data_IF_328410195135
#
_entry.id   IF_328410195135
#
_cell.length_a   1.000
_cell.length_b   1.000
_cell.length_c   1.000
_cell.angle_alpha   90.00
_cell.angle_beta   90.00
_cell.angle_gamma   90.00
#
_symmetry.space_group_name_H-M   'P 1'
#
loop_
_entity.id
_entity.type
_entity.pdbx_description
1 polymer ?
#
# COMPACT_ATOMS: atom_id res chain seq x y z
N UNK A 1 -15.62 -34.92 32.69
CA UNK A 1 -16.05 -34.64 33.58
C UNK A 1 -16.88 -35.34 33.71
N UNK A 2 -17.11 -35.33 35.78
CA UNK A 2 -17.93 -36.81 36.76
C UNK A 2 -19.16 -35.93 36.49
N UNK A 3 -20.15 -35.72 35.66
CA UNK A 3 -21.18 -34.81 36.00
C UNK A 3 -22.01 -35.01 37.27
N UNK A 4 -21.82 -36.09 37.67
CA UNK A 4 -22.71 -36.70 38.80
C UNK A 4 -22.26 -35.92 39.94
N UNK A 5 -20.86 -36.60 40.20
CA UNK A 5 -20.12 -36.26 41.16
C UNK A 5 -19.33 -34.54 41.55
N UNK A 6 -19.41 -34.00 40.67
CA UNK A 6 -19.93 -32.42 40.35
C UNK A 6 -21.21 -31.45 40.61
N UNK A 7 -22.47 -32.27 40.30
CA UNK A 7 -23.53 -31.74 40.84
C UNK A 7 -23.66 -32.18 42.11
N UNK A 8 -23.52 -33.29 43.63
CA UNK A 8 -23.35 -33.41 44.28
C UNK A 8 -22.41 -32.45 45.26
N UNK A 9 -21.53 -31.84 44.63
CA UNK A 9 -20.54 -31.09 45.34
C UNK A 9 -21.09 -29.73 44.85
N UNK A 10 -22.15 -28.99 43.95
CA UNK A 10 -22.65 -27.77 43.59
C UNK A 10 -21.78 -27.31 43.14
N UNK A 11 -20.64 -28.19 41.96
CA UNK A 11 -19.49 -27.73 41.25
C UNK A 11 -20.35 -27.70 39.53
N UNK A 12 -19.93 -26.63 39.03
CA UNK A 12 -20.24 -26.34 37.67
C UNK A 12 -19.05 -26.40 36.55
N UNK A 13 -19.51 -27.07 35.31
CA UNK A 13 -18.00 -27.17 34.39
C UNK A 13 -17.76 -26.14 33.71
N UNK A 14 -18.52 -25.14 33.72
CA UNK A 14 -17.74 -23.77 33.69
C UNK A 14 -17.01 -22.71 33.95
N UNK A 15 -17.16 -23.12 35.92
CA UNK A 15 -16.21 -22.70 36.79
C UNK A 15 -15.18 -23.21 36.85
N UNK A 16 -15.12 -24.73 36.81
CA UNK A 16 -14.08 -25.28 36.99
C UNK A 16 -13.20 -25.04 35.66
N UNK A 17 -13.63 -24.50 34.75
CA UNK A 17 -12.91 -24.42 33.86
C UNK A 17 -12.64 -22.84 33.77
N UNK A 18 -12.90 -22.33 33.91
CA UNK A 18 -12.40 -21.02 34.29
C UNK A 18 -11.36 -20.20 34.91
N UNK A 19 -11.31 -21.60 35.91
CA UNK A 19 -10.73 -21.28 37.17
C UNK A 19 -9.27 -22.30 36.92
N UNK A 20 -8.83 -23.45 36.22
CA UNK A 20 -8.22 -23.72 35.59
C UNK A 20 -7.61 -23.28 34.41
N UNK A 21 -8.13 -22.43 33.94
CA UNK A 21 -7.55 -21.16 32.74
C UNK A 21 -6.81 -20.62 33.13
N UNK A 22 -7.74 -19.63 34.30
CA UNK A 22 -6.60 -18.51 35.12
C UNK A 22 -5.56 -19.07 35.46
N UNK A 23 -5.57 -20.97 36.19
CA UNK A 23 -4.70 -21.22 36.88
C UNK A 23 -3.71 -21.69 36.17
N UNK A 24 -3.43 -21.91 34.91
CA UNK A 24 -2.85 -22.66 33.80
C UNK A 24 -2.10 -21.50 32.93
N UNK A 25 -3.09 -20.73 32.55
CA UNK A 25 -2.91 -20.06 31.12
C UNK A 25 -2.63 -18.44 31.90
N UNK A 26 -3.03 -18.45 32.69
CA UNK A 26 -2.70 -16.98 33.29
C UNK A 26 -4.41 -15.98 33.19
N UNK A 27 -4.46 -15.06 34.09
CA UNK A 27 -5.69 -14.38 34.48
C UNK A 27 -5.00 -12.81 34.36
N UNK A 28 -5.39 -11.68 33.19
CA UNK A 28 -5.16 -10.59 33.21
C UNK A 28 -5.76 -9.48 34.41
N UNK A 29 -4.61 -9.59 35.33
CA UNK A 29 -5.43 -8.65 36.60
C UNK A 29 -5.62 -7.42 36.09
N UNK A 30 -4.76 -6.35 35.11
CA UNK A 30 -4.84 -5.33 35.00
C UNK A 30 -3.79 -4.82 33.70
N UNK A 31 -3.74 -3.79 34.11
CA UNK A 31 -2.27 -3.14 33.42
C UNK A 31 -1.79 -1.93 34.10
N UNK A 32 -0.38 -2.02 33.80
CA UNK A 32 0.41 -1.05 34.70
C UNK A 32 1.33 -0.09 33.74
N UNK A 33 1.36 1.29 33.82
CA UNK A 33 1.51 2.20 32.88
C UNK A 33 2.53 2.76 33.62
N UNK A 34 3.89 2.18 32.85
CA UNK A 34 5.13 2.57 32.99
C UNK A 34 5.84 3.83 33.00
N UNK A 35 6.47 4.43 33.49
CA UNK A 35 7.31 6.13 33.17
C UNK A 35 7.47 6.45 31.90
N UNK A 36 7.66 5.72 30.99
CA UNK A 36 7.86 5.55 29.33
C UNK A 36 6.47 5.49 29.11
N UNK A 37 5.64 5.40 29.53
CA UNK A 37 4.38 5.96 28.50
C UNK A 37 3.75 4.28 27.98
N UNK A 38 4.28 3.29 28.27
CA UNK A 38 3.85 1.60 27.97
C UNK A 38 3.61 1.53 29.00
N UNK A 39 2.38 0.77 28.59
CA UNK A 39 1.40 -0.18 29.30
C UNK A 39 2.07 -1.70 29.22
N UNK A 40 2.15 -2.33 30.37
CA UNK A 40 2.19 -3.99 30.72
C UNK A 40 1.17 -4.42 31.51
N UNK A 41 1.05 -5.51 30.65
CA UNK A 41 -0.17 -6.45 31.57
C UNK A 41 0.63 -7.21 33.02
N UNK A 42 -0.40 -7.44 33.63
CA UNK A 42 -0.32 -7.83 34.82
C UNK A 42 -1.15 -9.21 34.84
N UNK A 43 -0.05 -10.27 34.62
CA UNK A 43 -0.70 -11.41 34.42
C UNK A 43 -0.41 -12.42 36.01
N UNK A 44 -1.72 -12.80 36.23
CA UNK A 44 -1.86 -13.69 37.42
C UNK A 44 -1.57 -15.15 36.89
N UNK A 45 -0.98 -16.00 37.58
CA UNK A 45 -0.70 -17.58 37.08
C UNK A 45 -0.16 -18.61 38.36
N UNK A 46 -0.56 -19.87 37.86
CA UNK A 46 0.59 -20.06 39.12
C UNK A 46 2.01 -20.36 38.25
N UNK A 47 2.71 -20.51 39.78
CA UNK A 47 4.05 -21.09 38.99
C UNK A 47 4.57 -21.99 38.52
N UNK A 48 5.68 -22.14 37.51
CA UNK A 48 5.32 -23.08 36.28
C UNK A 48 5.58 -24.48 37.20
N UNK A 49 6.44 -24.57 38.43
CA UNK A 49 6.32 -26.36 38.80
C UNK A 49 5.34 -26.62 39.45
N UNK A 50 3.80 -26.14 39.59
CA UNK A 50 2.75 -26.43 39.70
C UNK A 50 1.55 -26.52 39.50
N UNK A 51 2.32 -26.29 37.50
CA UNK A 51 1.41 -26.46 36.31
C UNK A 51 1.86 -27.03 35.36
N UNK A 52 3.25 -27.47 35.36
CA UNK A 52 3.81 -29.07 34.26
C UNK A 52 3.00 -30.10 33.97
N UNK A 53 2.58 -30.68 35.10
CA UNK A 53 2.50 -32.08 35.10
C UNK A 53 0.82 -32.45 35.14
N UNK A 54 0.52 -33.74 34.97
CA UNK A 54 -1.03 -33.78 35.20
C UNK A 54 -1.14 -33.62 35.95
N UNK A 55 -0.52 -34.56 37.28
CA UNK A 55 -0.67 -34.72 38.83
C UNK A 55 -0.90 -33.28 39.55
N UNK A 56 -0.06 -32.20 39.17
CA UNK A 56 -0.28 -31.02 39.40
C UNK A 56 -1.75 -30.26 39.11
N UNK A 57 -2.31 -30.30 38.51
CA UNK A 57 -3.33 -30.38 37.92
C UNK A 57 -4.66 -31.12 38.81
N UNK A 58 -4.34 -32.32 38.34
CA UNK A 58 -5.15 -33.56 39.71
C UNK A 58 -5.45 -32.82 40.77
N UNK A 59 -4.03 -32.08 41.33
CA UNK A 59 -4.23 -31.71 43.08
C UNK A 59 -4.59 -30.57 42.88
N UNK A 60 -4.65 -29.49 42.24
CA UNK A 60 -5.16 -28.11 42.11
C UNK A 60 -6.64 -28.31 43.12
N UNK A 61 -6.52 -27.52 44.15
CA UNK A 61 -7.41 -27.17 44.88
C UNK A 61 -8.56 -25.98 44.25
N UNK A 62 -9.69 -25.79 44.13
CA UNK A 62 -10.48 -25.20 43.44
C UNK A 62 -11.82 -24.93 44.69
N UNK A 63 -11.79 -23.61 44.92
CA UNK A 63 -13.23 -23.13 45.93
C UNK A 63 -14.26 -23.21 45.15
N UNK A 64 -15.17 -23.76 45.63
CA UNK A 64 -16.43 -23.70 45.30
C UNK A 64 -17.55 -23.04 46.05
N UNK A 65 -17.32 -22.70 46.63
CA UNK A 65 -18.62 -22.18 47.63
C UNK A 65 -17.88 -21.75 49.08
N UNK A 66 -18.48 -20.71 49.79
CA UNK A 66 -18.27 -20.63 51.08
C UNK A 66 -19.17 -21.63 51.90
N UNK A 67 -19.04 -22.34 53.21
CA UNK A 67 -19.59 -22.87 53.82
C UNK A 67 -20.34 -21.89 55.22
N UNK A 68 -21.88 -21.82 54.85
CA UNK A 68 -22.78 -21.53 55.60
C UNK A 68 -22.45 -20.99 56.86
N UNK A 69 -22.55 -22.45 57.68
CA UNK A 69 -22.12 -22.52 58.86
C UNK A 69 -20.87 -22.05 59.78
N UNK A 70 -19.69 -22.29 59.30
CA UNK A 70 -18.32 -22.39 59.18
C UNK A 70 -17.77 -20.55 58.92
N UNK A 71 -18.21 -20.83 57.54
CA UNK A 71 -17.63 -19.09 56.97
C UNK A 71 -16.35 -19.93 55.89
N UNK A 72 -16.36 -20.77 56.29
CA UNK A 72 -14.96 -21.43 55.78
C UNK A 72 -14.93 -21.54 53.95
N UNK A 73 -14.23 -21.25 53.02
CA UNK A 73 -13.73 -21.67 51.99
C UNK A 73 -14.47 -23.51 51.14
N UNK A 74 -15.48 -23.92 50.74
CA UNK A 74 -15.02 -25.37 50.74
C UNK A 74 -14.26 -25.52 49.35
N UNK A 75 -13.06 -26.38 49.69
CA UNK A 75 -12.22 -26.64 48.35
C UNK A 75 -12.37 -28.02 48.54
N UNK A 76 -12.11 -28.26 47.02
CA UNK A 76 -12.31 -29.66 46.49
C UNK A 76 -11.39 -29.75 45.08
N UNK A 77 -10.07 -30.98 45.19
CA UNK A 77 -9.03 -31.10 44.16
C UNK A 77 -9.89 -31.47 42.62
N UNK A 78 -9.56 -30.79 41.33
CA UNK A 78 -9.79 -31.29 40.23
C UNK A 78 -10.16 -32.39 40.30
N UNK A 79 -9.15 -33.34 40.40
CA UNK A 79 -9.25 -34.85 40.31
C UNK A 79 -10.48 -35.40 40.95
N UNK A 80 -11.20 -35.07 41.98
CA UNK A 80 -12.64 -35.77 42.46
C UNK A 80 -13.75 -35.45 41.66
N UNK A 81 -13.72 -34.30 40.61
CA UNK A 81 -14.78 -33.66 39.95
C UNK A 81 -14.31 -33.91 38.30
N UNK A 82 -13.14 -34.32 38.03
CA UNK A 82 -12.77 -34.61 36.35
C UNK A 82 -11.29 -35.39 36.69
N UNK A 83 -11.75 -36.24 35.27
CA UNK A 83 -10.67 -36.93 34.76
C UNK A 83 -9.50 -36.29 33.66
N UNK A 84 -8.63 -36.03 34.32
CA UNK A 84 -7.54 -35.72 33.52
C UNK A 84 -6.85 -36.55 32.25
N UNK A 85 -6.63 -36.51 31.14
CA UNK A 85 -5.96 -37.10 30.19
C UNK A 85 -5.29 -36.07 29.13
N UNK A 86 -4.08 -36.64 28.39
CA UNK A 86 -3.58 -36.13 27.19
C UNK A 86 -4.66 -35.78 26.17
N UNK A 87 -4.44 -35.36 25.45
CA UNK A 87 -5.15 -35.35 23.90
C UNK A 87 -4.60 -34.40 23.42
N UNK A 88 -5.37 -34.19 21.93
CA UNK A 88 -4.73 -33.51 21.11
C UNK A 88 -6.05 -32.07 20.90
N UNK A 89 -5.74 -30.66 20.79
CA UNK A 89 -6.61 -30.30 20.32
C UNK A 89 -6.48 -28.62 19.70
N UNK A 90 -7.05 -28.37 19.17
CA UNK A 90 -6.80 -27.24 18.26
C UNK A 90 -6.68 -25.68 19.51
N UNK A 91 -5.80 -25.16 18.93
CA UNK A 91 -5.47 -24.02 20.18
C UNK A 91 -6.08 -22.96 20.08
N UNK A 92 -6.61 -23.05 18.49
CA UNK A 92 -7.61 -21.85 18.00
C UNK A 92 -7.98 -22.24 16.67
N UNK A 93 -9.80 -22.36 16.11
CA UNK A 93 -10.37 -22.51 15.22
C UNK A 93 -10.96 -21.01 15.28
N UNK A 94 -9.62 -20.53 13.82
CA UNK A 94 -10.29 -19.52 13.17
C UNK A 94 -11.10 -20.36 11.60
N UNK A 95 -11.95 -19.55 11.71
CA UNK A 95 -13.37 -19.48 10.42
C UNK A 95 -13.30 -18.17 9.95
N UNK A 96 -13.28 -17.74 8.16
CA UNK A 96 -13.56 -16.77 7.50
C UNK A 96 -14.40 -17.16 6.51
N UNK A 97 -15.63 -16.42 6.77
CA UNK A 97 -16.95 -16.46 6.09
C UNK A 97 -17.33 -18.02 6.04
N UNK A 98 -17.36 -18.04 7.55
CA UNK A 98 -17.89 -19.66 8.65
C UNK A 98 -17.15 -20.47 7.86
N UNK A 99 -16.41 -20.78 6.99
CA UNK A 99 -15.38 -22.17 6.60
C UNK A 99 -14.24 -21.81 7.09
N UNK A 100 -14.27 -23.03 7.92
CA UNK A 100 -12.42 -22.99 8.82
C UNK A 100 -11.45 -22.96 8.31
N UNK A 101 -11.06 -22.34 8.26
CA UNK A 101 -9.04 -21.87 7.93
C UNK A 101 -7.88 -22.45 8.80
N UNK A 102 -6.58 -22.86 8.15
CA UNK A 102 -5.85 -22.74 8.87
C UNK A 102 -4.54 -21.52 8.09
N UNK A 103 -4.30 -20.53 8.87
CA UNK A 103 -3.61 -19.11 8.53
C UNK A 103 -2.43 -19.71 8.66
N UNK A 104 -1.10 -18.98 7.87
CA UNK A 104 -0.01 -19.46 8.02
C UNK A 104 0.65 -18.25 7.15
N UNK A 105 0.99 -17.52 8.42
CA UNK A 105 2.08 -16.53 8.05
C UNK A 105 3.61 -16.76 7.70
N UNK A 106 3.83 -15.51 7.25
CA UNK A 106 5.66 -15.23 6.64
C UNK A 106 5.83 -14.01 6.42
N UNK A 107 7.40 -13.55 6.81
CA UNK A 107 8.01 -12.75 6.55
C UNK A 107 8.93 -13.04 5.85
N UNK A 108 9.09 -12.10 4.64
CA UNK A 108 10.00 -12.37 3.33
C UNK A 108 11.39 -11.50 3.43
N UNK A 109 12.16 -12.63 3.86
CA UNK A 109 13.49 -11.93 4.14
C UNK A 109 14.13 -11.37 3.13
N UNK A 110 15.15 -10.17 2.14
CA UNK A 110 15.61 -9.83 1.31
C UNK A 110 15.21 -10.14 0.27
N UNK A 111 14.00 -10.44 -0.10
CA UNK A 111 13.07 -10.51 -1.54
C UNK A 111 11.76 -9.62 -1.30
N UNK A 112 11.05 -9.15 -2.25
CA UNK A 112 10.07 -8.89 -2.30
C UNK A 112 8.24 -9.81 -2.07
N UNK A 113 7.43 -8.60 -1.47
CA UNK A 113 6.47 -9.50 -0.92
C UNK A 113 5.97 -10.46 -2.31
N UNK A 114 5.98 -9.51 -3.49
CA UNK A 114 5.56 -10.14 -4.38
C UNK A 114 5.80 -11.18 -4.89
N UNK A 115 7.20 -11.09 -5.11
CA UNK A 115 8.14 -12.09 -5.81
C UNK A 115 7.71 -13.53 -5.00
N UNK A 116 7.97 -13.83 -3.46
CA UNK A 116 7.80 -14.49 -2.61
C UNK A 116 6.32 -15.54 -2.84
N UNK A 117 5.07 -14.39 -2.68
CA UNK A 117 3.97 -14.59 -3.39
C UNK A 117 3.70 -15.56 -4.58
N UNK A 118 4.26 -14.97 -5.40
CA UNK A 118 4.02 -15.96 -6.76
C UNK A 118 4.50 -17.14 -6.61
N UNK A 119 5.81 -17.33 -5.62
CA UNK A 119 6.36 -18.76 -5.75
C UNK A 119 5.82 -19.29 -5.16
N UNK A 120 5.22 -19.18 -3.77
CA UNK A 120 3.90 -19.45 -3.10
C UNK A 120 2.82 -20.32 -3.80
N UNK A 121 2.25 -19.10 -4.92
CA UNK A 121 1.30 -19.81 -5.24
C UNK A 121 1.58 -20.79 -6.28
N UNK A 122 2.83 -20.58 -7.09
CA UNK A 122 3.26 -22.03 -7.98
C UNK A 122 3.62 -23.11 -7.48
N UNK A 123 3.70 -23.09 -6.09
CA UNK A 123 3.36 -24.21 -5.85
C UNK A 123 2.40 -24.65 -5.54
N UNK A 124 1.21 -23.71 -4.31
CA UNK A 124 0.11 -24.28 -4.26
C UNK A 124 -0.63 -25.05 -5.28
N UNK A 125 -0.72 -24.22 -6.55
CA UNK A 125 -1.42 -24.66 -8.02
C UNK A 125 -0.90 -25.77 -8.26
N UNK A 126 0.15 -26.25 -7.90
CA UNK A 126 0.80 -27.87 -8.27
C UNK A 126 -0.25 -28.85 -7.23
N UNK A 127 -0.68 -28.49 -5.96
CA UNK A 127 -1.09 -29.34 -4.72
C UNK A 127 -2.55 -29.64 -5.53
N UNK A 128 -2.74 -31.19 -5.29
CA UNK A 128 -4.24 -31.43 -5.62
C UNK A 128 -4.86 -31.59 -4.58
N UNK A 129 -6.06 -30.34 -4.62
CA UNK A 129 -6.70 -30.02 -3.46
C UNK A 129 -8.14 -31.16 -3.68
N UNK A 130 -8.29 -31.72 -2.31
CA UNK A 130 -9.54 -32.63 -2.31
C UNK A 130 -10.69 -31.54 -2.14
N UNK A 131 -12.17 -31.79 -2.73
CA UNK A 131 -13.18 -31.03 -3.16
C UNK A 131 -13.55 -30.41 -1.65
N UNK A 132 -13.72 -29.07 -2.18
CA UNK A 132 -14.22 -28.36 -0.63
C UNK A 132 -13.05 -27.48 -0.11
N UNK A 133 -11.62 -27.96 -0.24
CA UNK A 133 -10.59 -27.17 0.14
C UNK A 133 -9.90 -26.87 -0.85
N UNK A 134 -9.01 -25.14 -0.63
CA UNK A 134 -8.10 -24.59 -1.49
C UNK A 134 -7.87 -23.40 -0.80
N UNK A 135 -6.71 -22.39 -1.45
CA UNK A 135 -6.43 -21.96 -0.62
C UNK A 135 -6.14 -20.17 -1.00
N UNK A 136 -6.25 -19.34 -0.14
CA UNK A 136 -6.30 -17.72 -0.57
C UNK A 136 -5.40 -17.48 -0.11
N UNK A 137 -4.39 -16.34 -0.94
CA UNK A 137 -3.37 -15.50 -0.33
C UNK A 137 -4.51 -14.15 -0.19
N UNK A 138 -3.60 -13.69 1.47
CA UNK A 138 -4.41 -12.54 2.05
C UNK A 138 -2.75 -11.84 2.28
N UNK A 139 -3.40 -10.42 3.05
CA UNK A 139 -2.00 -9.58 4.04
C UNK A 139 -1.47 -8.83 2.90
N UNK A 140 -0.69 -8.16 2.89
CA UNK A 140 0.31 -7.22 2.08
C UNK A 140 0.31 -7.47 0.85
N UNK A 141 0.43 -9.00 0.19
CA UNK A 141 0.46 -9.34 -1.37
C UNK A 141 -1.10 -9.06 -2.08
N UNK A 142 -2.10 -9.21 -1.29
CA UNK A 142 -3.21 -8.84 -1.76
C UNK A 142 -3.53 -7.65 -2.05
N UNK A 143 -3.04 -7.07 -0.71
CA UNK A 143 -3.34 -5.49 -0.77
C UNK A 143 -2.66 -5.23 -1.96
N UNK A 144 -1.37 -4.99 -1.72
CA UNK A 144 -0.55 -4.73 -3.15
C UNK A 144 -0.99 -4.73 -4.37
N UNK A 145 -1.84 -6.27 -4.90
CA UNK A 145 -2.12 -6.70 -5.71
C UNK A 145 -3.20 -5.55 -6.41
N UNK A 146 -4.45 -5.82 -5.08
CA UNK A 146 -5.74 -4.92 -5.36
C UNK A 146 -5.38 -2.81 -5.63
N UNK A 147 -4.37 -2.63 -4.69
CA UNK A 147 -3.48 -1.40 -4.62
C UNK A 147 -3.13 -1.36 -6.33
N UNK A 148 -2.69 -2.17 -6.53
CA UNK A 148 -2.07 -2.02 -8.57
C UNK A 148 -2.73 -1.62 -9.00
N UNK A 149 -3.76 -2.43 -9.21
CA UNK A 149 -5.29 -2.51 -10.33
C UNK A 149 -5.49 -1.36 -10.09
N UNK A 150 -6.39 -0.47 -8.68
CA UNK A 150 -7.06 0.48 -8.78
C UNK A 150 -6.12 1.92 -9.24
N UNK A 151 -4.71 1.47 -8.56
CA UNK A 151 -3.66 2.56 -9.05
C UNK A 151 -3.33 2.92 -11.06
N UNK A 152 -3.59 1.80 -11.58
CA UNK A 152 -3.69 1.59 -12.67
C UNK A 152 -4.54 2.36 -13.51
N UNK A 153 -6.07 2.52 -13.08
CA UNK A 153 -7.05 2.58 -13.16
C UNK A 153 -7.19 4.24 -12.70
N UNK A 154 -6.45 4.39 -11.74
CA UNK A 154 -6.46 6.17 -11.76
C UNK A 154 -5.47 6.69 -12.51
N UNK A 155 -4.27 5.97 -12.77
CA UNK A 155 -3.36 6.30 -13.90
C UNK A 155 -3.88 7.20 -15.04
N UNK A 156 -4.83 5.80 -15.14
CA UNK A 156 -5.90 5.54 -17.02
C UNK A 156 -6.66 7.24 -16.61
N UNK A 157 -7.28 7.27 -16.02
CA UNK A 157 -8.22 8.37 -15.79
C UNK A 157 -7.53 9.92 -15.29
N UNK A 158 -6.54 9.93 -14.41
CA UNK A 158 -6.03 11.17 -14.80
C UNK A 158 -4.96 11.38 -16.14
N UNK A 159 -4.54 10.80 -16.56
CA UNK A 159 -4.07 10.56 -18.50
C UNK A 159 -5.37 11.29 -19.33
N UNK A 160 -6.14 11.03 -18.94
CA UNK A 160 -7.49 10.69 -19.88
C UNK A 160 -7.92 12.56 -19.53
N UNK A 161 -8.05 12.79 -18.37
CA UNK A 161 -8.49 14.07 -17.62
C UNK A 161 -7.43 15.15 -18.14
N UNK A 162 -6.73 14.81 -17.87
CA UNK A 162 -5.01 15.93 -18.60
C UNK A 162 -5.46 16.05 -19.56
N UNK A 163 -5.60 15.20 -20.18
CA UNK A 163 -6.14 15.89 -22.29
C UNK A 163 -7.04 16.48 -21.72
N UNK A 164 -8.01 16.21 -22.10
CA UNK A 164 -9.30 16.72 -21.61
C UNK A 164 -8.74 17.98 -21.10
N UNK A 165 -8.72 18.47 -20.30
CA UNK A 165 -8.21 19.57 -19.71
C UNK A 165 -7.58 20.47 -20.73
N UNK A 166 -6.38 19.52 -21.23
CA UNK A 166 -5.70 20.34 -22.37
C UNK A 166 -5.89 20.73 -23.67
N UNK A 167 -6.94 19.71 -24.00
CA UNK A 167 -7.83 20.00 -25.13
C UNK A 167 -8.68 21.55 -25.23
N UNK A 168 -9.60 21.17 -24.09
CA UNK A 168 -10.13 22.62 -24.05
C UNK A 168 -9.45 23.61 -23.98
N UNK A 169 -8.70 23.52 -22.92
CA UNK A 169 -7.37 24.95 -22.48
C UNK A 169 -6.70 25.50 -24.20
N UNK A 170 -6.28 24.70 -25.09
CA UNK A 170 -5.49 24.79 -26.67
C UNK A 170 -6.54 25.02 -27.20
N UNK A 171 -8.14 24.73 -27.59
CA UNK A 171 -8.71 24.26 -28.51
C UNK A 171 -8.28 24.00 -29.70
N UNK A 172 -7.58 22.42 -29.49
CA UNK A 172 -6.75 22.08 -30.04
C UNK A 172 -6.62 20.44 -29.62
N UNK A 173 -6.67 19.37 -30.76
CA UNK A 173 -6.26 17.52 -30.01
C UNK A 173 -5.17 17.59 -30.39
N UNK A 174 -4.52 18.17 -30.80
CA UNK A 174 -2.90 17.63 -31.45
C UNK A 174 -2.09 18.20 -30.28
N UNK A 175 -1.93 19.69 -30.26
CA UNK A 175 -1.09 19.89 -28.98
C UNK A 175 -1.12 19.63 -27.04
N UNK A 176 -2.17 18.45 -26.51
CA UNK A 176 -2.29 18.16 -25.73
C UNK A 176 -1.34 16.96 -25.54
N UNK A 177 -1.17 16.88 -26.99
CA UNK A 177 0.04 14.98 -27.40
C UNK A 177 1.64 15.43 -27.22
N UNK A 178 1.65 16.54 -27.47
CA UNK A 178 3.01 17.00 -27.22
C UNK A 178 3.30 17.59 -25.93
N UNK A 179 2.31 17.84 -25.10
CA UNK A 179 2.32 18.44 -23.14
C UNK A 179 2.48 16.91 -23.05
N UNK A 180 1.65 15.61 -23.17
CA UNK A 180 1.90 14.31 -22.41
C UNK A 180 2.70 13.76 -22.82
N UNK A 181 3.44 13.98 -23.97
CA UNK A 181 4.48 13.36 -24.44
C UNK A 181 6.03 13.43 -23.17
N UNK A 182 5.54 14.43 -22.20
CA UNK A 182 6.70 14.56 -20.83
C UNK A 182 6.29 13.39 -19.93
N UNK A 183 5.37 12.83 -19.51
CA UNK A 183 4.60 11.85 -18.83
C UNK A 183 5.34 10.43 -19.03
N UNK A 184 5.38 10.12 -20.15
CA UNK A 184 6.46 8.59 -20.00
C UNK A 184 7.76 8.97 -20.02
N UNK A 185 8.40 10.52 -20.29
CA UNK A 185 9.53 10.27 -19.85
C UNK A 185 9.88 10.69 -18.59
N UNK A 186 8.88 11.20 -17.74
CA UNK A 186 9.15 11.47 -16.36
C UNK A 186 9.25 10.02 -15.39
N UNK A 187 8.89 9.20 -16.25
CA UNK A 187 8.66 7.45 -15.16
C UNK A 187 10.41 7.04 -15.68
N UNK A 188 10.93 7.67 -16.40
CA UNK A 188 11.98 7.23 -16.52
C UNK A 188 13.17 7.94 -15.54
N UNK A 189 12.75 8.67 -15.05
CA UNK A 189 13.21 9.53 -13.90
C UNK A 189 12.67 8.96 -12.63
N UNK A 190 11.53 8.68 -12.34
CA UNK A 190 10.91 7.72 -11.28
C UNK A 190 11.62 6.52 -11.08
N UNK A 191 12.02 5.63 -11.82
CA UNK A 191 12.40 4.38 -11.97
C UNK A 191 13.62 4.52 -11.45
N UNK A 192 14.49 5.99 -12.22
CA UNK A 192 15.88 5.77 -11.82
C UNK A 192 15.83 6.24 -10.47
N UNK A 193 15.70 7.23 -9.73
CA UNK A 193 15.48 7.57 -8.76
C UNK A 193 15.08 6.25 -7.47
N UNK A 194 13.78 5.68 -7.38
CA UNK A 194 13.79 4.49 -6.98
C UNK A 194 14.65 3.44 -7.37
N UNK A 195 15.57 3.33 -7.75
CA UNK A 195 16.83 2.34 -8.27
C UNK A 195 18.13 3.50 -7.13
N UNK A 196 18.28 4.21 -7.64
CA UNK A 196 19.47 4.78 -6.75
C UNK A 196 19.21 5.06 -5.06
N UNK A 197 18.20 5.03 -4.33
CA UNK A 197 17.28 5.21 -3.18
C UNK A 197 17.19 3.87 -2.41
N UNK A 198 17.45 2.56 -3.32
CA UNK A 198 17.12 1.22 -3.22
C UNK A 198 15.29 1.07 -2.66
N UNK A 199 14.81 1.67 -2.84
CA UNK A 199 13.09 1.89 -2.89
C UNK A 199 12.60 0.90 -3.84
N UNK A 200 11.17 0.39 -2.99
CA UNK A 200 10.42 -0.51 -3.99
C UNK A 200 9.56 -0.04 -4.61
N UNK A 201 8.83 -0.28 -5.62
CA UNK A 201 7.81 0.38 -5.95
C UNK A 201 6.45 -0.10 -4.89
N UNK A 202 6.02 0.94 -4.37
CA UNK A 202 4.79 0.69 -3.54
C UNK A 202 3.39 1.83 -3.81
N UNK A 203 2.56 2.15 -2.84
CA UNK A 203 1.56 2.74 -2.91
C UNK A 203 1.75 3.79 -3.28
N UNK A 204 2.98 4.42 -2.12
CA UNK A 204 3.44 5.79 -2.12
C UNK A 204 3.78 6.42 -2.98
N UNK A 205 4.95 5.35 -4.06
CA UNK A 205 5.60 5.96 -4.94
C UNK A 205 4.40 6.30 -6.37
N UNK A 206 3.52 5.09 -6.12
CA UNK A 206 2.48 5.54 -7.21
C UNK A 206 1.80 6.72 -7.10
N UNK A 207 1.20 6.74 -6.12
CA UNK A 207 1.05 8.54 -5.43
C UNK A 207 1.80 9.74 -5.99
N UNK A 208 3.31 9.37 -5.66
CA UNK A 208 4.24 10.04 -5.70
C UNK A 208 4.12 10.42 -7.62
N UNK A 209 3.84 9.23 -8.49
CA UNK A 209 4.22 9.35 -9.82
C UNK A 209 2.90 10.21 -10.18
N UNK A 210 1.30 10.15 -9.46
CA UNK A 210 0.39 10.84 -9.99
C UNK A 210 0.16 12.06 -9.46
N UNK A 211 0.82 12.37 -8.54
CA UNK A 211 1.04 13.85 -8.66
C UNK A 211 2.07 14.58 -9.23
N UNK A 212 3.14 14.05 -9.64
CA UNK A 212 4.30 14.22 -10.75
C UNK A 212 3.99 14.38 -12.34
N UNK A 213 2.73 13.86 -12.53
CA UNK A 213 1.78 14.06 -13.65
C UNK A 213 1.14 15.54 -13.58
N UNK A 214 0.71 15.98 -12.74
CA UNK A 214 -0.15 17.14 -12.48
C UNK A 214 1.53 18.14 -12.63
N UNK A 215 2.21 17.98 -12.02
CA UNK A 215 3.74 18.96 -11.97
C UNK A 215 4.20 19.06 -13.02
N UNK A 216 4.20 18.01 -13.80
CA UNK A 216 5.44 17.92 -15.07
C UNK A 216 4.70 18.54 -16.38
N UNK A 217 3.45 18.48 -16.06
CA UNK A 217 2.43 18.82 -17.53
C UNK A 217 2.21 20.03 -17.40
N UNK A 218 2.46 21.10 -16.02
CA UNK A 218 2.59 22.48 -16.04
C UNK A 218 3.84 23.39 -16.62
N UNK A 219 4.99 22.38 -16.91
CA UNK A 219 6.20 23.19 -17.32
C UNK A 219 5.89 23.44 -18.88
N UNK A 220 5.40 22.26 -19.63
CA UNK A 220 4.93 21.90 -21.23
C UNK A 220 4.22 22.75 -21.09
N UNK A 221 3.03 22.71 -20.36
CA UNK A 221 1.96 23.97 -20.84
C UNK A 221 2.59 25.43 -20.60
N UNK A 222 3.46 25.82 -20.08
CA UNK A 222 3.76 27.36 -20.07
C UNK A 222 4.84 27.47 -20.94
N UNK A 223 5.41 26.38 -21.55
CA UNK A 223 6.53 26.46 -22.97
C UNK A 223 5.79 26.64 -23.91
N UNK A 224 4.55 25.29 -24.24
CA UNK A 224 3.85 25.65 -25.40
C UNK A 224 2.79 26.45 -25.58
N UNK A 225 2.60 27.24 -24.07
CA UNK A 225 1.49 28.49 -24.46
C UNK A 225 2.33 29.98 -24.93
N UNK A 226 3.43 29.89 -24.13
CA UNK A 226 4.22 31.14 -24.96
C UNK A 226 4.59 30.68 -26.37
N UNK A 227 4.90 30.02 -26.57
CA UNK A 227 5.72 29.45 -28.39
C UNK A 227 4.22 29.63 -29.61
N UNK A 228 2.94 29.57 -28.48
CA UNK A 228 1.49 30.29 -29.36
C UNK A 228 1.43 31.41 -29.30
N UNK A 229 1.76 32.10 -28.06
CA UNK A 229 1.88 33.18 -28.19
C UNK A 229 2.76 34.21 -29.06
N UNK A 230 4.02 34.03 -28.98
CA UNK A 230 4.79 34.37 -30.16
C UNK A 230 4.73 34.13 -31.31
N UNK A 231 3.88 33.07 -32.24
CA UNK A 231 3.58 32.70 -32.95
C UNK A 231 2.20 33.29 -33.59
N UNK A 232 1.74 33.70 -32.60
CA UNK A 232 0.21 34.79 -33.00
C UNK A 232 0.97 36.33 -33.19
N UNK A 233 2.25 36.76 -32.53
CA UNK A 233 2.64 37.99 -32.70
C UNK A 233 3.46 38.17 -33.93
N UNK A 234 3.58 37.11 -34.37
CA UNK A 234 4.16 36.69 -36.22
C UNK A 234 5.49 35.78 -35.98
N UNK A 235 6.37 35.65 -34.90
CA UNK A 235 7.35 34.85 -34.92
C UNK A 235 7.42 34.19 -35.58
N UNK A 236 8.42 33.28 -36.70
CA UNK A 236 8.74 31.82 -36.89
C UNK A 236 8.41 31.40 -35.96
N UNK A 237 7.93 29.68 -36.33
CA UNK A 237 8.09 28.36 -35.46
C UNK A 237 9.74 28.36 -34.70
N UNK A 238 10.71 28.96 -35.46
CA UNK A 238 11.84 28.29 -34.72
C UNK A 238 12.19 29.13 -34.06
N UNK A 239 12.05 30.87 -34.37
CA UNK A 239 12.20 31.74 -33.08
C UNK A 239 11.37 32.28 -32.00
N UNK A 240 10.09 31.78 -32.10
CA UNK A 240 9.09 31.28 -31.40
C UNK A 240 9.72 30.02 -30.32
N UNK A 241 10.09 28.99 -30.51
CA UNK A 241 10.84 28.11 -29.62
C UNK A 241 12.34 28.40 -28.95
N UNK A 242 13.02 29.12 -29.86
CA UNK A 242 14.23 29.81 -29.36
C UNK A 242 13.92 30.24 -28.03
N UNK A 243 13.08 31.39 -28.54
CA UNK A 243 12.61 32.62 -27.39
C UNK A 243 12.26 32.07 -26.16
N UNK A 244 11.08 31.15 -26.80
CA UNK A 244 10.35 30.61 -25.50
C UNK A 244 11.24 29.42 -24.32
N UNK A 245 12.11 28.68 -25.23
CA UNK A 245 13.22 28.14 -24.13
C UNK A 245 14.29 29.11 -23.71
N UNK A 246 14.56 30.33 -24.00
CA UNK A 246 15.19 31.39 -23.45
C UNK A 246 14.92 31.69 -22.56
N UNK A 247 13.66 32.75 -22.16
CA UNK A 247 12.68 33.13 -21.37
C UNK A 247 11.75 32.65 -20.43
N UNK A 248 11.81 31.27 -20.82
CA UNK A 248 10.91 29.98 -19.64
C UNK A 248 12.06 29.15 -18.89
N UNK A 249 13.25 29.37 -19.57
CA UNK A 249 14.35 28.47 -18.70
C UNK A 249 14.87 28.83 -17.09
N UNK A 250 14.65 30.31 -16.96
CA UNK A 250 14.94 30.57 -15.09
C UNK A 250 13.75 30.66 -14.72
N UNK A 251 12.34 30.80 -14.79
CA UNK A 251 11.37 30.17 -13.98
C UNK A 251 11.09 28.68 -14.08
N UNK A 252 11.10 27.87 -15.14
CA UNK A 252 11.17 26.18 -14.69
C UNK A 252 12.17 26.08 -13.67
N UNK A 253 13.41 26.16 -14.09
CA UNK A 253 14.25 26.34 -13.31
C UNK A 253 13.99 26.61 -11.73
N UNK A 254 13.38 27.49 -11.30
CA UNK A 254 13.11 27.96 -10.12
C UNK A 254 12.41 27.02 -9.30
N UNK A 255 11.23 27.31 -9.72
CA UNK A 255 9.92 26.13 -9.63
C UNK A 255 10.36 24.85 -9.32
N UNK A 256 11.17 24.11 -10.38
CA UNK A 256 11.67 23.00 -10.30
C UNK A 256 12.81 22.38 -9.08
N UNK A 257 13.79 23.31 -8.31
CA UNK A 257 14.46 23.80 -7.75
C UNK A 257 13.86 23.74 -6.47
N UNK A 258 12.59 24.34 -5.70
CA UNK A 258 11.93 24.74 -5.16
C UNK A 258 11.30 23.32 -4.54
N UNK A 259 10.47 22.58 -5.78
CA UNK A 259 9.85 21.36 -5.52
C UNK A 259 10.91 20.68 -5.19
N UNK A 260 11.82 20.57 -5.67
CA UNK A 260 12.93 19.15 -5.07
C UNK A 260 13.34 19.60 -3.57
N UNK A 261 13.96 20.54 -2.78
CA UNK A 261 14.29 20.90 -1.77
C UNK A 261 13.17 20.84 -0.84
N UNK A 262 12.28 21.42 -1.40
CA UNK A 262 10.59 20.95 -0.66
C UNK A 262 10.50 19.69 -0.31
N UNK A 263 10.51 18.75 -1.06
CA UNK A 263 10.42 16.97 -0.93
C UNK A 263 11.78 16.55 -0.80
N UNK A 264 12.66 17.40 -0.51
CA UNK A 264 13.99 16.59 0.30
C UNK A 264 13.61 16.09 1.54
N UNK A 265 13.09 16.26 2.72
CA UNK A 265 12.75 16.32 3.52
C UNK A 265 12.57 14.89 3.84
N UNK A 266 11.03 14.51 2.74
CA UNK A 266 10.36 12.90 2.88
C UNK A 266 11.00 12.21 2.06
N UNK A 267 12.15 12.52 1.17
CA UNK A 267 12.34 12.09 0.68
C UNK A 267 14.06 10.85 1.22
N UNK A 268 14.21 11.57 2.25
CA UNK A 268 15.55 11.29 3.09
C UNK A 268 14.73 10.73 4.05
N UNK A 269 13.49 10.52 4.25
CA UNK A 269 12.85 9.86 5.70
C UNK A 269 13.47 10.23 6.84
N UNK A 270 13.00 11.61 6.96
CA UNK A 270 13.34 12.69 8.10
C UNK A 270 12.10 13.00 8.87
N UNK A 271 12.16 11.73 10.12
CA UNK A 271 10.48 12.23 11.06
C UNK A 271 10.02 10.75 10.90
N UNK A 272 9.45 10.59 11.92
CA UNK A 272 9.19 9.15 12.72
C UNK A 272 8.10 8.56 11.43
N UNK A 273 7.79 6.91 10.62
CA UNK A 273 7.16 6.99 9.99
C UNK A 273 7.21 7.55 8.38
N UNK A 274 8.54 8.53 8.35
CA UNK A 274 8.44 8.87 7.40
C UNK A 274 9.23 7.56 6.44
N UNK A 275 10.01 6.99 6.73
CA UNK A 275 10.43 5.72 6.29
C UNK A 275 9.51 5.35 4.90
N UNK A 276 7.99 4.89 5.19
CA UNK A 276 7.03 4.23 4.14
C UNK A 276 6.46 5.32 2.87
N UNK A 277 6.82 6.57 3.15
CA UNK A 277 6.66 7.76 2.22
C UNK A 277 7.63 7.81 1.45
N UNK A 278 9.33 7.84 2.11
CA UNK A 278 10.14 8.39 1.58
C UNK A 278 10.24 7.66 -0.61
N UNK A 279 9.32 6.79 -0.69
CA UNK A 279 9.63 6.73 -2.11
C UNK A 279 8.50 7.37 -2.93
N UNK A 280 7.35 8.13 -1.93
CA UNK A 280 6.49 9.02 -2.61
C UNK A 280 7.63 10.44 -3.26
N UNK A 281 8.63 10.94 -2.29
CA UNK A 281 9.73 12.19 -2.56
C UNK A 281 10.69 11.85 -3.43
N UNK A 282 11.02 10.45 -3.35
CA UNK A 282 12.43 9.88 -4.24
C UNK A 282 11.37 10.18 -5.44
N UNK A 283 10.05 9.76 -5.97
CA UNK A 283 9.69 9.31 -7.47
C UNK A 283 9.69 10.64 -7.62
N UNK A 284 9.08 11.57 -6.74
CA UNK A 284 8.81 12.93 -7.36
C UNK A 284 10.01 13.74 -7.62
N UNK A 285 10.77 13.86 -7.31
CA UNK A 285 12.14 14.54 -7.14
C UNK A 285 13.09 13.87 -8.80
N UNK A 286 13.14 12.59 -8.17
CA UNK A 286 13.62 12.21 -9.85
C UNK A 286 13.10 12.38 -11.12
N UNK A 287 11.02 11.86 -10.93
CA UNK A 287 10.89 12.18 -12.16
C UNK A 287 10.58 13.64 -12.53
N UNK A 288 10.58 14.47 -11.75
CA UNK A 288 10.99 16.30 -11.84
C UNK A 288 12.27 16.37 -12.66
N UNK A 289 13.45 15.87 -11.99
CA UNK A 289 14.75 16.13 -12.90
C UNK A 289 14.74 15.75 -14.20
N UNK A 290 14.16 14.31 -14.13
CA UNK A 290 14.72 13.99 -15.62
C UNK A 290 13.61 14.75 -16.48
N UNK A 291 12.18 14.61 -15.98
CA UNK A 291 11.13 15.56 -16.57
C UNK A 291 11.48 16.87 -17.07
N UNK A 292 12.35 17.62 -16.38
CA UNK A 292 12.41 19.11 -16.72
C UNK A 292 13.69 19.00 -17.77
N UNK A 293 14.88 18.51 -17.69
CA UNK A 293 16.08 18.70 -18.73
C UNK A 293 15.07 17.83 -19.95
N UNK A 294 14.71 16.68 -19.98
CA UNK A 294 13.69 16.47 -21.39
C UNK A 294 12.99 17.04 -21.47
N UNK A 295 11.52 17.89 -21.20
CA UNK A 295 10.79 18.78 -21.48
C UNK A 295 11.34 20.14 -22.46
N UNK A 296 12.47 20.64 -21.61
CA UNK A 296 13.22 21.80 -22.42
C UNK A 296 13.84 20.96 -23.87
N UNK A 297 13.98 19.86 -23.83
CA UNK A 297 14.21 19.54 -25.36
C UNK A 297 13.11 19.04 -25.92
N UNK A 298 12.56 17.63 -25.37
CA UNK A 298 11.87 16.91 -26.06
C UNK A 298 10.26 17.51 -26.66
N UNK A 299 9.68 18.24 -25.90
CA UNK A 299 8.60 19.49 -26.22
C UNK A 299 8.56 19.54 -27.52
N UNK A 300 9.51 20.89 -27.57
CA UNK A 300 9.88 21.59 -28.63
C UNK A 300 10.10 20.56 -30.34
N UNK A 301 10.77 19.66 -29.83
CA UNK A 301 11.08 18.69 -31.21
C UNK A 301 9.59 17.96 -31.65
N UNK A 302 8.83 17.35 -30.51
CA UNK A 302 7.91 16.92 -30.64
C UNK A 302 6.34 17.88 -31.00
N UNK A 303 6.61 18.80 -31.03
CA UNK A 303 6.13 20.31 -30.91
C UNK A 303 6.10 20.42 -32.61
N UNK A 304 7.09 20.17 -32.76
CA UNK A 304 8.00 20.56 -34.12
C UNK A 304 7.20 19.57 -35.37
N UNK A 305 7.28 17.77 -35.05
CA UNK A 305 6.95 17.04 -35.71
C UNK A 305 5.33 16.87 -36.02
N UNK A 306 4.72 17.11 -35.02
CA UNK A 306 3.28 17.68 -34.64
C UNK A 306 2.69 18.41 -35.42
N UNK A 307 3.36 19.25 -35.80
CA UNK A 307 2.64 20.82 -36.43
C UNK A 307 2.95 20.37 -38.01
N UNK A 308 4.21 20.07 -38.50
CA UNK A 308 4.67 19.87 -39.36
C UNK A 308 3.30 18.43 -40.49
N UNK A 309 3.08 17.67 -39.19
CA UNK A 309 1.76 16.68 -39.12
C UNK A 309 0.71 17.16 -39.18
N UNK A 310 0.28 18.36 -38.90
CA UNK A 310 -0.97 18.91 -39.02
C UNK A 310 -1.10 19.80 -40.00
N UNK A 311 0.18 20.56 -40.70
CA UNK A 311 0.35 21.05 -41.81
C UNK A 311 -0.21 20.30 -42.54
N UNK A 312 0.81 18.89 -42.97
CA UNK A 312 0.66 18.38 -44.42
C UNK A 312 -0.87 17.75 -44.39
N UNK A 313 -1.67 17.42 -42.95
CA UNK A 313 -3.33 16.99 -43.23
C UNK A 313 -3.76 17.78 -43.81
N UNK A 314 -3.30 18.82 -43.01
CA UNK A 314 -4.34 20.27 -43.75
C UNK A 314 -4.26 20.45 -45.60
N UNK A 315 -3.01 19.96 -45.63
CA UNK A 315 -2.88 20.66 -47.27
C UNK A 315 -3.40 19.64 -48.07
N UNK A 316 -3.48 17.77 -47.55
CA UNK A 316 -4.22 16.81 -47.99
C UNK A 316 -5.48 17.84 -48.07
N UNK A 317 -6.23 17.55 -46.92
CA UNK A 317 -7.44 17.89 -47.12
C UNK A 317 -8.11 18.96 -47.75
N UNK A 318 -7.24 20.10 -47.94
CA UNK A 318 -7.53 21.24 -48.89
C UNK A 318 -7.71 20.87 -50.23
N UNK A 319 -6.48 19.76 -50.67
CA UNK A 319 -6.53 19.58 -52.04
C UNK A 319 -7.86 18.62 -52.38
N UNK A 320 -8.03 17.50 -51.81
CA UNK A 320 -9.01 16.93 -51.36
C UNK A 320 -10.59 17.21 -52.14
N UNK A 321 -10.84 18.49 -51.30
CA UNK A 321 -12.19 19.36 -51.52
C UNK A 321 -11.73 19.98 -53.15
N UNK A 322 -10.97 20.90 -53.01
CA UNK A 322 -10.48 21.43 -54.37
C UNK A 322 -10.73 20.21 -55.36
N UNK A 323 -10.45 19.69 -55.39
CA UNK A 323 -10.87 18.50 -56.53
C UNK A 323 -12.22 17.88 -57.01
N UNK A 324 -12.63 18.49 -55.77
CA UNK A 324 -14.39 17.99 -55.75
C UNK A 324 -15.19 18.97 -56.44
N UNK A 325 -14.76 20.08 -56.13
CA UNK A 325 -15.59 21.55 -56.52
C UNK A 325 -14.76 21.81 -57.95
N UNK A 326 -14.04 21.25 -58.95
CA UNK A 326 -13.77 21.20 -60.00
C UNK A 326 -14.24 20.43 -61.09
N UNK A 327 -15.26 20.03 -61.03
CA UNK A 327 -15.93 18.68 -62.00
C UNK A 327 -17.73 19.13 -62.36
#
# INVERSE_FOLDING_TARGET
MRNQKAADLGVNSSAVSSILAGMITGYKAGSWRAPNDRDYDIELRLPADQRTRPEDVVNMKITTGINTSTGEPIQIRVGDVADIRYGETATEIVRENLVRQIRIDGNPMNRSVGDVSKDIQSVLDRVKWEPGYGYSVAGDAQDSAESAGHAAAALGLAVIFIYMVLASQFNSFIQPVAIMSTLPLSLIGVFLALLMFNSTLNIFSIVGFILLMGLVTKNAILLIDFINQARAHGATRTEAILEAAHIRLRPILMTTLAMIFGMLPLALALGEGAEQRAPMGQAVIGGTITSTLLTLVVVPVVYTFLDDGASKVRHWWANRHASHNGA
#
